data_IF_453211457947
#
_entry.id   IF_453211457947
#
_cell.length_a   1.000
_cell.length_b   1.000
_cell.length_c   1.000
_cell.angle_alpha   90.00
_cell.angle_beta   90.00
_cell.angle_gamma   90.00
#
_symmetry.space_group_name_H-M   'P 1'
#
loop_
_entity.id
_entity.type
_entity.pdbx_description
1 polymer ?
#
# COMPACT_ATOMS: atom_id res chain seq x y z
N UNK A 1 -38.28 7.74 2.82
CA UNK A 1 -37.65 9.03 2.83
C UNK A 1 -37.23 9.79 1.48
N UNK A 2 -37.56 11.13 1.58
CA UNK A 2 -38.06 11.82 0.66
C UNK A 2 -36.53 12.04 0.05
N UNK A 3 -35.95 11.43 -1.09
CA UNK A 3 -34.74 11.85 -1.79
C UNK A 3 -34.68 12.96 -2.58
N UNK A 4 -34.99 14.27 -1.61
CA UNK A 4 -34.80 15.44 -2.42
C UNK A 4 -33.37 16.02 -3.49
N UNK A 5 -33.82 16.57 -4.74
CA UNK A 5 -33.26 16.58 -5.36
C UNK A 5 -32.19 17.95 -5.03
N UNK A 6 -31.11 17.37 -4.85
CA UNK A 6 -30.13 18.72 -4.80
C UNK A 6 -29.49 19.20 -6.38
N UNK A 7 -29.67 20.36 -6.15
CA UNK A 7 -29.20 21.38 -7.46
C UNK A 7 -27.99 21.18 -7.29
N UNK A 8 -27.20 21.41 -8.26
CA UNK A 8 -25.63 21.76 -8.89
C UNK A 8 -25.25 23.03 -8.18
N UNK A 9 -24.16 23.37 -7.50
CA UNK A 9 -23.36 24.97 -7.36
C UNK A 9 -22.59 24.86 -7.74
N UNK A 10 -22.28 25.61 -8.89
CA UNK A 10 -20.74 25.58 -9.26
C UNK A 10 -19.95 26.11 -8.01
N UNK A 11 -20.17 26.74 -7.66
CA UNK A 11 -19.29 27.73 -6.16
C UNK A 11 -18.97 26.57 -5.56
N UNK A 12 -19.61 25.55 -4.79
CA UNK A 12 -19.32 24.64 -3.84
C UNK A 12 -18.31 23.56 -5.14
N UNK A 13 -18.82 23.28 -6.32
CA UNK A 13 -18.01 22.09 -6.85
C UNK A 13 -16.24 22.89 -7.08
N UNK A 14 -16.60 23.97 -7.23
CA UNK A 14 -15.03 25.04 -7.52
C UNK A 14 -14.42 24.27 -6.00
N UNK A 15 -14.89 25.01 -4.90
CA UNK A 15 -14.08 25.41 -3.88
C UNK A 15 -13.46 23.67 -3.26
N UNK A 16 -15.21 22.55 -3.50
CA UNK A 16 -14.72 21.28 -3.08
C UNK A 16 -13.36 20.77 -4.36
N UNK A 17 -13.33 21.35 -5.24
CA UNK A 17 -12.17 20.99 -6.10
C UNK A 17 -10.78 21.46 -5.15
N UNK A 18 -10.58 22.38 -5.07
CA UNK A 18 -9.92 23.08 -4.34
C UNK A 18 -9.09 22.42 -3.48
N UNK A 19 -10.34 21.85 -2.31
CA UNK A 19 -9.91 21.48 -1.20
C UNK A 19 -9.55 19.93 -1.21
N UNK A 20 -9.64 19.32 -2.48
CA UNK A 20 -9.30 17.97 -2.48
C UNK A 20 -8.01 18.10 -2.76
N UNK A 21 -7.50 18.68 -4.16
CA UNK A 21 -6.34 18.84 -4.05
C UNK A 21 -5.30 19.09 -3.03
N UNK A 22 -5.62 20.51 -2.38
CA UNK A 22 -4.86 20.64 -0.83
C UNK A 22 -4.79 19.58 -0.13
N UNK A 23 -5.55 18.46 0.25
CA UNK A 23 -5.84 17.35 0.98
C UNK A 23 -4.96 16.31 0.24
N UNK A 24 -5.00 15.95 -0.86
CA UNK A 24 -3.43 15.13 -2.02
C UNK A 24 -2.25 15.55 -1.25
N UNK A 25 -2.40 17.05 -1.67
CA UNK A 25 -0.81 17.56 -1.77
C UNK A 25 -0.45 17.67 0.12
N UNK A 26 -1.05 17.64 0.84
CA UNK A 26 -0.97 17.93 2.35
C UNK A 26 -0.30 16.37 2.85
N UNK A 27 -1.04 15.38 2.15
CA UNK A 27 -0.67 14.22 2.46
C UNK A 27 0.74 13.81 1.83
N UNK A 28 0.83 13.65 0.40
CA UNK A 28 1.95 13.68 0.03
C UNK A 28 3.04 14.58 0.73
N UNK A 29 2.95 15.72 0.87
CA UNK A 29 3.97 16.61 1.84
C UNK A 29 4.32 15.34 3.06
N UNK A 30 3.32 15.30 3.99
CA UNK A 30 3.63 14.55 4.59
C UNK A 30 4.06 13.24 4.92
N UNK A 31 3.94 12.50 3.67
CA UNK A 31 4.57 11.04 3.14
C UNK A 31 6.07 11.56 2.98
N UNK A 32 6.63 12.93 2.64
CA UNK A 32 7.54 12.97 1.83
C UNK A 32 8.45 13.55 3.60
N UNK A 33 7.90 14.14 4.37
CA UNK A 33 8.48 14.50 5.78
C UNK A 33 9.05 13.05 6.44
N UNK A 34 7.59 12.09 6.68
CA UNK A 34 8.30 10.90 7.23
C UNK A 34 9.38 10.41 6.32
N UNK A 35 9.35 10.70 5.14
CA UNK A 35 10.79 9.67 4.99
C UNK A 35 11.69 10.29 4.98
N UNK A 36 11.33 11.80 5.31
CA UNK A 36 12.98 12.62 5.34
C UNK A 36 13.36 12.28 7.19
N UNK A 37 12.37 11.81 7.86
CA UNK A 37 12.72 11.52 8.94
C UNK A 37 13.37 10.62 9.30
N UNK A 38 12.96 9.06 8.78
CA UNK A 38 13.68 8.33 8.35
C UNK A 38 14.61 8.67 8.00
N UNK A 39 14.94 8.82 7.19
CA UNK A 39 16.59 8.99 6.43
C UNK A 39 17.88 9.17 7.35
N UNK A 40 16.95 10.57 7.92
CA UNK A 40 17.94 11.09 8.73
C UNK A 40 18.36 10.43 10.44
N UNK A 41 16.92 9.59 10.74
CA UNK A 41 16.91 8.84 12.20
C UNK A 41 17.93 7.15 11.11
N UNK A 42 18.02 7.02 10.57
CA UNK A 42 18.72 5.45 9.40
C UNK A 42 19.97 5.81 9.04
N UNK A 43 20.34 6.99 9.29
CA UNK A 43 21.71 7.55 8.92
C UNK A 43 22.21 7.71 10.51
N UNK A 44 22.65 6.49 10.90
CA UNK A 44 24.00 5.83 11.19
C UNK A 44 24.18 4.57 11.11
N UNK A 45 23.35 3.87 10.60
CA UNK A 45 23.54 2.14 9.93
C UNK A 45 23.24 1.46 8.39
N UNK A 46 24.11 1.89 7.30
CA UNK A 46 23.88 1.54 6.45
C UNK A 46 25.39 1.98 5.98
N UNK A 47 26.31 1.01 6.42
CA UNK A 47 27.32 0.45 5.85
C UNK A 47 28.07 -0.48 5.83
N UNK A 48 27.54 -1.56 6.70
CA UNK A 48 27.90 -2.67 7.04
C UNK A 48 26.81 -3.73 7.15
N UNK A 49 26.86 -4.97 5.95
CA UNK A 49 25.38 -6.01 6.60
C UNK A 49 24.22 -5.46 5.75
N UNK A 50 23.88 -5.46 4.54
CA UNK A 50 23.08 -6.52 4.80
C UNK A 50 22.72 -6.69 2.94
N UNK A 51 24.06 -7.53 1.88
CA UNK A 51 23.96 -7.89 0.95
C UNK A 51 22.62 -9.19 1.39
N UNK A 52 22.34 -9.28 0.67
CA UNK A 52 21.01 -10.46 0.53
C UNK A 52 21.46 -10.81 -0.73
N UNK A 53 22.02 -11.94 -0.57
CA UNK A 53 22.38 -12.95 -1.36
C UNK A 53 21.44 -13.88 -1.53
N UNK A 54 20.33 -13.03 -2.91
CA UNK A 54 19.25 -14.18 -3.22
C UNK A 54 20.05 -15.67 -3.33
N UNK A 55 20.38 -16.17 -2.91
CA UNK A 55 20.47 -17.60 -3.03
C UNK A 55 19.34 -18.17 -3.57
N UNK A 56 19.65 -18.59 -4.63
CA UNK A 56 18.67 -19.35 -5.52
C UNK A 56 18.14 -20.88 -4.72
N UNK A 57 17.44 -20.36 -3.43
CA UNK A 57 17.09 -21.64 -2.64
C UNK A 57 16.11 -22.30 -3.14
N UNK A 58 16.05 -22.58 -4.28
CA UNK A 58 15.21 -23.68 -4.97
C UNK A 58 14.15 -24.67 -4.33
N UNK A 59 13.15 -24.30 -3.44
CA UNK A 59 12.44 -25.01 -2.60
C UNK A 59 12.36 -25.54 -3.24
N UNK A 60 12.41 -27.28 -2.60
CA UNK A 60 12.30 -28.71 -3.11
C UNK A 60 10.63 -28.69 -3.56
N UNK A 61 10.57 -28.79 -4.84
CA UNK A 61 9.18 -28.60 -5.39
C UNK A 61 7.84 -29.28 -4.80
N UNK A 62 6.72 -28.35 -4.50
CA UNK A 62 5.89 -28.86 -3.61
C UNK A 62 5.19 -30.62 -4.34
N UNK A 63 4.59 -31.51 -3.09
CA UNK A 63 4.43 -32.81 -3.36
C UNK A 63 3.37 -32.89 -4.39
N UNK A 64 3.21 -33.75 -5.54
CA UNK A 64 2.07 -33.57 -6.56
C UNK A 64 1.17 -34.30 -5.60
N UNK A 65 -0.17 -33.43 -6.28
CA UNK A 65 -1.40 -34.06 -5.78
C UNK A 65 -1.72 -35.00 -7.23
N UNK A 66 -2.72 -36.24 -6.74
CA UNK A 66 -3.09 -37.26 -7.27
C UNK A 66 -4.70 -36.57 -7.73
N UNK A 67 -5.50 -37.57 -8.78
CA UNK A 67 -6.80 -36.89 -8.65
C UNK A 67 -7.45 -37.18 -7.62
N UNK A 68 -7.31 -38.58 -6.92
CA UNK A 68 -7.61 -39.10 -5.59
C UNK A 68 -7.33 -38.04 -4.50
N UNK A 69 -6.89 -37.17 -4.49
CA UNK A 69 -6.50 -36.31 -3.29
C UNK A 69 -7.27 -35.06 -3.40
N UNK A 70 -7.91 -35.14 -4.04
CA UNK A 70 -9.10 -33.82 -4.22
C UNK A 70 -10.30 -34.38 -3.35
N UNK A 71 -10.77 -33.60 -2.32
CA UNK A 71 -11.90 -34.33 -1.41
C UNK A 71 -11.61 -35.09 -0.20
N UNK A 72 -10.76 -35.42 0.10
CA UNK A 72 -10.29 -36.32 1.37
C UNK A 72 -10.13 -35.44 2.70
N UNK A 73 -11.24 -35.95 3.18
CA UNK A 73 -11.59 -35.19 4.46
C UNK A 73 -10.48 -36.12 5.43
N UNK A 74 -9.73 -35.26 6.43
CA UNK A 74 -8.76 -36.03 7.29
C UNK A 74 -9.98 -35.75 8.01
N UNK A 75 -9.83 -37.14 8.76
CA UNK A 75 -10.47 -37.51 10.27
C UNK A 75 -9.76 -37.40 11.26
#
# INVERSE_FOLDING_TARGET
>A
TSSGSFVYDPKIERTARANRKAAKLAKEAARLARLEQEEAEASPYISEEEQFEMADANPPPPPRRTLGDYGQRNN
#
